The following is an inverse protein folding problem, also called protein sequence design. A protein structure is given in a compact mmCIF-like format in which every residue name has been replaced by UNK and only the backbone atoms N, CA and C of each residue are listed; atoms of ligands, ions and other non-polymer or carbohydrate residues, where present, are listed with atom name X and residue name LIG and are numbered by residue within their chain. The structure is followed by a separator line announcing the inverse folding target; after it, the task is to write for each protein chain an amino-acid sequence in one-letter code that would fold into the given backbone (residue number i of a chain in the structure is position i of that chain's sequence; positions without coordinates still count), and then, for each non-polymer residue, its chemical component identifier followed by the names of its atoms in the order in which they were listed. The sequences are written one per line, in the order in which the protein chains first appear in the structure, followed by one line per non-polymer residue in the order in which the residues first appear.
data_IF_840817385960
#
_entry.id   IF_840817385960
#
_cell.length_a   1.000
_cell.length_b   1.000
_cell.length_c   1.000
_cell.angle_alpha   90.00
_cell.angle_beta   90.00
_cell.angle_gamma   90.00
#
_symmetry.space_group_name_H-M   'P 1'
#
loop_
_entity.id
_entity.type
_entity.pdbx_description
1 polymer ?
#
# COMPACT_ATOMS: atom_id res chain seq x y z
N UNK A 1 7.99 -32.62 2.98
CA UNK A 1 7.23 -31.45 4.04
C UNK A 1 8.51 -30.34 3.71
N UNK A 2 8.76 -29.91 2.86
CA UNK A 2 10.14 -28.63 2.37
C UNK A 2 10.17 -27.90 1.13
N UNK A 3 9.18 -27.71 0.66
CA UNK A 3 8.76 -27.14 -0.71
C UNK A 3 8.28 -25.51 -0.17
N UNK A 4 7.47 -25.04 0.78
CA UNK A 4 7.01 -24.04 0.93
C UNK A 4 7.74 -22.88 1.42
N UNK A 5 8.38 -23.31 2.21
CA UNK A 5 9.62 -22.38 2.49
C UNK A 5 10.37 -21.70 1.44
N UNK A 6 10.89 -22.82 0.76
CA UNK A 6 11.58 -22.21 -0.25
C UNK A 6 11.20 -21.26 -1.77
N UNK A 7 9.87 -20.91 -1.56
CA UNK A 7 8.82 -20.20 -2.48
C UNK A 7 8.80 -19.36 -1.84
N UNK A 8 8.45 -18.84 -0.51
CA UNK A 8 8.76 -17.79 0.15
C UNK A 8 10.09 -17.03 0.24
N UNK A 9 10.69 -17.86 0.54
CA UNK A 9 12.48 -17.50 0.40
C UNK A 9 12.91 -16.86 -0.96
N UNK A 10 12.37 -17.48 -1.93
CA UNK A 10 12.30 -16.86 -3.39
C UNK A 10 11.64 -15.66 -3.54
N UNK A 11 10.39 -15.47 -3.20
CA UNK A 11 9.78 -14.53 -3.02
C UNK A 11 10.42 -12.90 -2.27
N UNK A 12 11.01 -13.39 -0.91
CA UNK A 12 11.76 -12.41 -0.23
C UNK A 12 12.66 -11.98 -1.01
N UNK A 13 13.86 -12.76 -1.28
CA UNK A 13 14.70 -12.22 -2.22
C UNK A 13 14.93 -11.61 -3.53
N UNK A 14 13.37 -12.02 -4.16
CA UNK A 14 13.48 -11.08 -5.55
C UNK A 14 12.75 -9.56 -4.72
N UNK A 15 12.32 -9.37 -3.86
CA UNK A 15 11.94 -8.36 -3.49
C UNK A 15 12.63 -7.31 -2.52
N UNK A 16 13.78 -8.30 -2.06
CA UNK A 16 14.94 -7.95 -1.79
C UNK A 16 15.88 -7.07 -2.85
N UNK A 17 16.20 -7.85 -3.94
CA UNK A 17 17.05 -7.63 -5.45
C UNK A 17 16.33 -6.43 -5.26
N UNK A 18 14.60 -6.30 -5.59
CA UNK A 18 13.74 -5.17 -6.32
C UNK A 18 14.41 -3.89 -4.86
N UNK A 19 14.39 -4.03 -3.92
CA UNK A 19 14.70 -2.80 -3.23
C UNK A 19 16.05 -2.35 -2.67
N UNK A 20 17.50 -3.00 -3.28
CA UNK A 20 18.49 -2.56 -3.03
C UNK A 20 19.02 -1.57 -3.40
N UNK A 21 19.86 -0.96 -2.94
CA UNK A 21 20.49 0.45 -3.37
C UNK A 21 21.23 0.67 -4.23
N UNK A 22 21.39 -0.92 -5.25
CA UNK A 22 22.65 -0.60 -6.44
C UNK A 22 21.30 -0.89 -7.87
N UNK A 23 20.06 -1.41 -7.15
CA UNK A 23 18.99 -1.70 -8.00
C UNK A 23 18.82 -0.85 -8.40
N UNK A 24 18.83 0.38 -8.59
CA UNK A 24 18.71 1.91 -9.28
C UNK A 24 17.17 1.81 -10.05
N UNK A 25 15.88 2.06 -8.96
CA UNK A 25 14.77 2.37 -9.81
C UNK A 25 15.39 3.45 -10.61
N UNK A 26 15.68 3.94 -11.71
CA UNK A 26 15.56 4.42 -12.83
C UNK A 26 14.12 3.85 -12.94
N UNK A 27 12.99 3.89 -12.53
CA UNK A 27 11.53 4.26 -13.13
C UNK A 27 11.99 5.03 -14.78
N UNK A 28 12.40 3.96 -15.82
CA UNK A 28 12.23 4.65 -17.04
C UNK A 28 10.67 5.04 -17.03
N UNK A 29 10.60 6.67 -16.80
CA UNK A 29 9.34 6.99 -17.08
C UNK A 29 8.20 6.82 -18.84
N UNK A 30 8.41 5.61 -19.38
CA UNK A 30 8.95 5.26 -20.33
C UNK A 30 8.53 3.80 -20.60
N UNK A 31 7.12 3.14 -19.41
CA UNK A 31 6.28 2.07 -20.33
C UNK A 31 5.56 1.40 -19.11
N UNK A 32 5.43 1.62 -18.06
CA UNK A 32 4.24 1.76 -17.43
C UNK A 32 3.19 2.30 -17.34
N UNK A 33 2.05 2.09 -17.91
CA UNK A 33 0.71 3.24 -18.42
C UNK A 33 0.42 3.33 -16.32
N UNK A 34 -0.30 4.64 -16.70
CA UNK A 34 -1.23 4.93 -15.54
C UNK A 34 -1.80 3.32 -15.07
N UNK A 35 -1.79 3.75 -13.26
CA UNK A 35 -2.38 2.92 -12.63
C UNK A 35 -3.62 1.82 -12.95
N UNK A 36 -4.63 2.96 -13.56
CA UNK A 36 -5.77 2.75 -14.78
C UNK A 36 -5.72 1.58 -16.01
N UNK A 37 -4.27 1.47 -16.49
CA UNK A 37 -3.99 0.79 -17.52
C UNK A 37 -3.34 -0.60 -17.05
N UNK A 38 -3.10 -0.53 -16.10
CA UNK A 38 -2.32 -1.70 -15.24
C UNK A 38 -3.42 -2.72 -14.93
N UNK A 39 -4.47 -2.02 -14.28
CA UNK A 39 -5.52 -3.42 -13.65
C UNK A 39 -6.55 -3.77 -14.59
N UNK A 40 -6.73 -3.31 -15.63
CA UNK A 40 -7.28 -4.32 -16.73
C UNK A 40 -6.99 -5.60 -17.48
N UNK A 41 -5.69 -5.15 -17.15
CA UNK A 41 -4.18 -5.95 -17.83
C UNK A 41 -3.83 -7.10 -16.46
N UNK A 42 -3.57 -6.79 -15.54
CA UNK A 42 -3.58 -7.90 -14.46
C UNK A 42 -4.89 -8.11 -14.07
N UNK A 43 -6.08 -7.99 -14.60
CA UNK A 43 -7.50 -8.45 -14.32
C UNK A 43 -7.45 -10.10 -15.71
N UNK A 44 -7.01 -9.52 -16.73
CA UNK A 44 -7.48 -10.21 -17.99
C UNK A 44 -6.12 -11.77 -17.61
N UNK A 45 -4.85 -11.43 -17.17
CA UNK A 45 -3.58 -12.31 -16.46
C UNK A 45 -4.00 -12.97 -15.44
N UNK A 46 -5.41 -12.94 -14.63
CA UNK A 46 -5.60 -13.85 -13.22
C UNK A 46 -6.17 -15.17 -14.33
N UNK A 47 -6.52 -15.02 -15.97
CA UNK A 47 -6.83 -16.01 -16.46
C UNK A 47 -6.12 -16.95 -17.15
N UNK A 48 -4.47 -16.40 -17.16
CA UNK A 48 -3.52 -16.99 -17.60
C UNK A 48 -3.17 -18.53 -17.19
N UNK A 49 -3.03 -19.44 -18.30
CA UNK A 49 -2.69 -21.06 -18.46
C UNK A 49 -1.62 -21.10 -17.31
N UNK A 50 -0.96 -20.23 -17.29
CA UNK A 50 0.26 -20.38 -16.44
C UNK A 50 0.35 -19.67 -14.91
N UNK A 51 0.32 -20.62 -13.76
CA UNK A 51 0.68 -20.17 -12.50
C UNK A 51 0.93 -18.91 -12.04
N UNK A 52 1.99 -18.77 -12.47
CA UNK A 52 3.46 -17.65 -12.05
C UNK A 52 2.68 -16.41 -12.62
N UNK A 53 1.72 -16.13 -13.71
CA UNK A 53 2.08 -14.94 -13.85
C UNK A 53 0.21 -14.90 -13.22
N UNK A 54 -0.71 -15.84 -13.12
CA UNK A 54 -1.74 -15.65 -12.30
C UNK A 54 -1.43 -15.15 -10.59
N UNK A 55 -0.62 -15.49 -10.30
CA UNK A 55 -0.55 -14.85 -8.89
C UNK A 55 0.04 -13.64 -9.06
N UNK A 56 1.48 -13.47 -10.08
CA UNK A 56 2.07 -12.50 -10.19
C UNK A 56 0.96 -11.14 -10.50
N UNK A 57 -0.41 -11.35 -11.30
CA UNK A 57 -1.12 -10.64 -11.03
C UNK A 57 -1.79 -9.87 -10.18
N UNK A 58 -2.09 -11.32 -9.62
CA UNK A 58 -3.05 -11.26 -8.34
C UNK A 58 -2.61 -10.27 -7.47
N UNK A 59 -0.94 -10.75 -7.07
CA UNK A 59 -0.40 -9.59 -5.99
C UNK A 59 0.13 -7.87 -6.34
N UNK A 60 0.36 -8.28 -7.72
CA UNK A 60 -0.21 -6.78 -8.62
C UNK A 60 -1.60 -5.78 -8.24
N UNK A 61 -2.27 -6.87 -8.06
CA UNK A 61 -3.84 -6.18 -8.04
C UNK A 61 -4.17 -5.90 -6.53
N UNK A 62 -3.68 -7.19 -5.58
CA UNK A 62 -3.93 -6.57 -3.92
C UNK A 62 -3.22 -5.01 -3.66
N UNK A 63 -2.06 -5.32 -4.09
CA UNK A 63 -1.05 -3.69 -3.77
C UNK A 63 -1.40 -3.24 -4.21
N UNK A 64 -2.14 -2.70 -5.17
CA UNK A 64 -2.13 -1.72 -6.15
C UNK A 64 -3.43 -0.78 -5.43
N UNK A 65 -4.40 -2.09 -5.27
CA UNK A 65 -6.10 -1.97 -5.26
C UNK A 65 -6.30 -1.67 -3.39
N UNK A 66 -6.04 -2.33 -2.89
CA UNK A 66 -5.28 -2.83 -1.24
C UNK A 66 -7.01 -3.95 -1.39
N UNK A 67 -7.49 -4.18 -1.87
CA UNK A 67 -8.35 -5.67 -1.71
C UNK A 67 -8.07 -6.98 -1.82
N UNK A 68 -8.43 -7.96 -1.41
CA UNK A 68 -8.22 -9.03 -2.26
C UNK A 68 -9.47 -9.82 -2.74
N UNK A 69 -9.76 -10.40 -3.70
CA UNK A 69 -11.05 -11.06 -4.44
C UNK A 69 -10.60 -12.66 -5.17
N UNK A 70 -9.04 -13.24 -4.76
CA UNK A 70 -9.06 -13.81 -5.18
C UNK A 70 -8.49 -14.20 -6.57
N UNK A 71 -8.19 -15.13 -7.15
CA UNK A 71 -8.04 -15.25 -8.36
C UNK A 71 -9.64 -15.11 -9.39
N UNK A 72 -11.01 -14.44 -8.77
CA UNK A 72 -12.27 -13.90 -9.19
C UNK A 72 -12.07 -13.21 -10.21
N UNK A 73 -12.36 -13.27 -11.58
CA UNK A 73 -11.93 -11.92 -12.42
C UNK A 73 -13.21 -11.34 -12.66
N UNK A 74 -14.64 -11.55 -12.42
CA UNK A 74 -15.66 -11.26 -12.39
C UNK A 74 -15.89 -10.35 -11.44
N UNK A 75 -15.09 -10.63 -10.62
CA UNK A 75 -15.45 -9.50 -8.97
C UNK A 75 -14.08 -8.48 -8.99
N UNK A 76 -13.24 -8.63 -9.66
CA UNK A 76 -11.94 -7.80 -9.99
C UNK A 76 -12.75 -6.88 -11.25
N UNK A 77 -13.47 -7.15 -12.12
CA UNK A 77 -13.80 -6.18 -13.08
C UNK A 77 -14.91 -5.76 -12.75
N UNK A 78 -15.70 -5.91 -12.07
CA UNK A 78 -17.21 -5.29 -11.33
C UNK A 78 -16.64 -4.44 -10.59
N UNK A 79 -15.66 -4.82 -9.43
CA UNK A 79 -14.61 -3.50 -8.73
C UNK A 79 -14.18 -2.36 -9.53
N UNK A 80 -13.50 -2.73 -10.39
CA UNK A 80 -12.67 -1.69 -11.49
C UNK A 80 -13.62 -0.81 -12.29
N UNK A 81 -14.68 -1.29 -12.45
CA UNK A 81 -16.19 -0.67 -12.58
C UNK A 81 -16.08 0.22 -12.29
N UNK A 82 -16.36 0.14 -10.98
CA UNK A 82 -16.78 1.20 -9.91
C UNK A 82 -15.91 1.63 -9.64
N UNK A 83 -15.07 1.75 -9.69
CA UNK A 83 -13.35 2.43 -9.09
C UNK A 83 -12.61 3.18 -10.23
N UNK A 84 -12.59 3.03 -11.11
CA UNK A 84 -11.70 3.32 -12.53
C UNK A 84 -11.30 4.83 -12.44
N UNK A 85 -12.63 5.42 -11.73
CA UNK A 85 -12.89 7.24 -12.02
C UNK A 85 -12.16 7.55 -10.73
N UNK A 86 -11.56 6.96 -9.26
CA UNK A 86 -11.36 6.97 -7.96
C UNK A 86 -9.79 7.32 -8.28
N UNK A 87 -9.47 7.98 -7.49
CA UNK A 87 -8.02 7.61 -6.69
C UNK A 87 -7.59 6.41 -5.70
N UNK A 88 -5.93 6.51 -5.78
CA UNK A 88 -5.62 5.25 -5.10
C UNK A 88 -5.60 5.68 -3.21
N UNK A 89 -5.52 6.75 -3.27
CA UNK A 89 -5.86 7.21 -1.79
C UNK A 89 -7.03 7.04 -1.13
N UNK A 90 -8.04 7.04 -2.12
CA UNK A 90 -9.94 6.42 -1.94
C UNK A 90 -9.68 5.29 -1.51
N UNK A 91 -8.94 4.41 -2.88
CA UNK A 91 -9.41 3.24 -2.43
C UNK A 91 -8.76 2.33 -1.29
N UNK A 92 -7.47 3.27 -0.64
CA UNK A 92 -7.04 2.49 0.50
C UNK A 92 -7.58 3.33 1.75
N UNK A 93 -8.51 4.25 1.93
CA UNK A 93 -9.50 4.64 2.42
C UNK A 93 -10.52 3.68 2.91
N UNK A 94 -11.04 3.01 1.91
CA UNK A 94 -12.17 1.73 1.65
C UNK A 94 -11.47 0.90 2.65
N UNK A 95 -10.33 0.47 2.40
CA UNK A 95 -9.90 -0.94 2.48
C UNK A 95 -9.66 -0.68 4.20
N UNK A 96 -9.40 0.51 4.67
CA UNK A 96 -9.67 0.91 6.04
C UNK A 96 -10.53 0.61 6.91
N UNK A 97 -11.59 1.51 6.41
CA UNK A 97 -13.07 1.53 7.13
C UNK A 97 -13.60 0.16 7.07
N UNK A 98 -13.35 -0.72 6.12
CA UNK A 98 -13.63 -2.19 5.81
C UNK A 98 -13.46 -3.04 6.86
N UNK A 99 -12.15 -2.76 7.48
CA UNK A 99 -11.02 -3.03 8.26
C UNK A 99 -11.55 -2.34 9.80
N UNK A 100 -12.63 -1.84 9.69
CA UNK A 100 -13.07 -1.45 11.03
C UNK A 100 -12.21 0.21 11.59
N UNK A 101 -11.20 0.52 11.02
CA UNK A 101 -10.43 1.62 11.12
C UNK A 101 -11.25 2.75 10.73
N UNK A 102 -11.70 3.63 11.53
CA UNK A 102 -12.45 5.19 10.74
C UNK A 102 -11.79 5.96 10.45
N UNK A 103 -11.57 6.59 9.49
CA UNK A 103 -10.60 7.35 9.03
C UNK A 103 -11.62 8.64 8.17
N UNK A 104 -12.49 8.33 7.55
CA UNK A 104 -13.28 8.87 6.81
C UNK A 104 -13.67 10.25 6.83
N UNK A 105 -14.14 11.41 7.00
CA UNK A 105 -14.38 12.67 7.61
C UNK A 105 -13.21 13.06 8.81
N UNK A 106 -12.42 12.36 8.96
CA UNK A 106 -11.11 13.01 10.24
C UNK A 106 -10.29 13.92 9.61
N UNK A 107 -10.07 15.20 10.08
CA UNK A 107 -8.88 15.76 10.03
C UNK A 107 -7.85 15.65 9.73
N UNK A 108 -6.82 16.05 8.94
CA UNK A 108 -5.72 15.58 8.70
C UNK A 108 -4.79 15.39 10.16
N UNK A 109 -4.99 16.17 11.16
CA UNK A 109 -4.65 16.10 12.27
C UNK A 109 -5.11 14.43 13.35
N UNK A 110 -6.47 14.26 12.82
CA UNK A 110 -6.69 12.70 13.51
C UNK A 110 -6.48 12.10 12.92
N UNK A 111 -6.67 11.75 11.06
CA UNK A 111 -6.19 10.78 10.41
C UNK A 111 -5.06 10.39 10.49
N UNK A 112 -3.75 11.14 10.82
CA UNK A 112 -2.65 10.55 10.79
C UNK A 112 -2.29 9.42 12.04
N UNK A 113 -2.42 10.45 13.11
CA UNK A 113 -2.73 9.24 14.15
C UNK A 113 -3.29 8.05 14.11
N UNK A 114 -4.53 8.30 13.36
CA UNK A 114 -5.72 6.73 13.24
C UNK A 114 -4.40 5.74 12.12
N UNK A 115 -3.85 6.48 10.97
CA UNK A 115 -3.40 5.92 10.28
C UNK A 115 -1.84 5.06 10.64
N UNK A 116 -1.48 5.36 11.62
CA UNK A 116 -0.21 5.20 12.53
C UNK A 116 -1.06 3.92 13.30
N UNK A 117 -1.67 4.13 13.81
CA UNK A 117 -2.17 3.26 14.41
C UNK A 117 -2.76 1.63 13.82
N UNK A 118 -3.33 2.07 12.59
CA UNK A 118 -3.45 1.17 11.73
C UNK A 118 -2.23 0.31 10.83
N UNK A 119 -1.04 0.84 11.29
CA UNK A 119 0.13 0.19 10.86
C UNK A 119 0.43 -1.00 12.43
N UNK A 120 -0.34 -1.27 13.28
CA UNK A 120 -0.35 -2.34 14.03
C UNK A 120 -1.06 -3.53 13.56
N UNK A 121 -2.50 -3.33 12.69
CA UNK A 121 -3.22 -4.16 12.39
C UNK A 121 -3.01 -5.76 12.09
N UNK A 122 -3.47 -6.54 12.17
CA UNK A 122 -3.15 -7.78 12.32
C UNK A 122 -3.57 -8.63 10.47
N UNK A 123 -3.69 -7.32 9.97
CA UNK A 123 -4.28 -8.01 8.36
C UNK A 123 -3.23 -7.11 7.41
N UNK A 124 -2.11 -7.67 6.48
CA UNK A 124 -1.45 -6.91 5.84
C UNK A 124 -1.45 -5.84 5.20
N UNK A 125 -3.10 -5.96 4.44
CA UNK A 125 -3.69 -5.20 3.57
C UNK A 125 -3.80 -3.89 3.77
N UNK A 126 -4.55 -3.78 5.49
CA UNK A 126 -4.95 -2.15 5.75
C UNK A 126 -3.55 -1.91 6.53
N UNK A 127 -2.51 -2.77 7.03
CA UNK A 127 -0.92 -1.78 6.73
C UNK A 127 -0.33 -1.37 5.69
N UNK A 128 -1.01 -2.00 4.38
CA UNK A 128 0.27 -1.28 3.41
C UNK A 128 -0.91 -0.26 2.98
N UNK A 129 -2.47 -0.03 2.85
CA UNK A 129 -3.17 1.23 3.08
C UNK A 129 -2.61 2.40 3.73
N UNK A 130 -2.80 1.51 5.07
CA UNK A 130 -2.12 2.98 6.15
C UNK A 130 -0.72 3.42 5.73
N UNK A 131 0.24 2.92 5.19
CA UNK A 131 1.25 2.89 5.12
C UNK A 131 1.66 3.87 3.92
N UNK A 132 0.62 3.56 2.65
CA UNK A 132 0.53 4.32 1.12
C UNK A 132 -0.23 5.57 1.73
N UNK A 133 -1.45 5.84 2.70
CA UNK A 133 -1.85 7.21 3.33
C UNK A 133 -1.28 8.05 3.72
N UNK A 134 0.18 7.57 4.88
CA UNK A 134 0.79 8.37 5.43
C UNK A 134 1.76 8.79 4.54
N UNK A 135 2.60 7.85 3.44
CA UNK A 135 3.51 9.14 2.87
C UNK A 135 2.88 9.95 1.84
N UNK A 136 1.82 9.91 1.26
CA UNK A 136 0.53 10.52 0.68
C UNK A 136 0.47 11.63 1.03
N UNK A 137 0.09 12.25 2.13
CA UNK A 137 -0.40 12.76 2.62
C UNK A 137 0.99 13.86 3.61
N UNK A 138 1.88 12.58 4.34
CA UNK A 138 3.08 13.29 5.02
C UNK A 138 3.90 14.06 4.03
N UNK A 139 4.39 12.80 2.87
CA UNK A 139 4.99 13.29 1.65
C UNK A 139 6.73 12.26 2.31
N UNK A 140 6.53 12.10 3.53
CA UNK A 140 8.02 11.36 4.65
C UNK A 140 8.40 10.33 4.00
N UNK A 141 9.44 10.00 3.82
CA UNK A 141 10.29 9.17 2.74
C UNK A 141 10.86 7.79 3.68
N UNK A 142 10.41 7.67 5.12
CA UNK A 142 10.70 6.94 6.59
C UNK A 142 10.05 5.45 5.51
N UNK A 143 11.18 4.45 6.08
CA UNK A 143 10.15 3.03 4.79
C UNK A 143 9.60 2.34 6.69
N UNK A 144 8.56 1.54 6.07
CA UNK A 144 8.01 0.75 7.20
C UNK A 144 7.79 -0.52 6.75
N UNK A 145 8.34 -1.88 7.25
CA UNK A 145 8.08 -3.20 6.96
C UNK A 145 6.97 -3.94 7.03
N UNK A 146 5.99 -3.32 6.35
CA UNK A 146 4.73 -4.06 5.98
C UNK A 146 4.29 -5.61 6.10
N UNK A 147 5.75 -6.38 5.93
CA UNK A 147 5.38 -8.07 6.08
C UNK A 147 6.29 -8.20 7.54
N UNK A 148 6.54 -7.44 8.35
CA UNK A 148 7.42 -8.07 9.80
C UNK A 148 6.25 -8.36 10.31
N UNK A 149 6.86 -9.43 11.52
CA UNK A 149 6.18 -9.77 12.99
C UNK A 149 5.64 -7.89 13.20
N UNK A 150 4.83 -8.26 14.39
CA UNK A 150 4.45 -7.43 15.01
C UNK A 150 5.61 -6.85 16.35
N UNK A 151 6.67 -7.22 16.61
CA UNK A 151 7.42 -7.39 17.46
C UNK A 151 8.49 -6.27 17.04
N UNK A 152 8.94 -6.44 15.36
CA UNK A 152 9.69 -5.78 14.42
C UNK A 152 8.85 -4.46 13.67
N UNK A 153 7.90 -4.62 14.17
CA UNK A 153 7.06 -3.35 13.15
C UNK A 153 7.14 -2.41 14.46
N UNK A 154 6.98 -2.37 15.59
CA UNK A 154 6.90 -1.42 16.40
C UNK A 154 7.82 -0.44 16.79
N UNK A 155 8.93 -0.79 16.39
CA UNK A 155 9.97 0.19 16.33
C UNK A 155 9.52 1.45 15.52
N UNK A 156 9.33 1.18 14.23
CA UNK A 156 8.97 2.02 13.07
C UNK A 156 7.43 2.53 13.61
N UNK A 157 6.81 2.32 14.29
CA UNK A 157 5.44 2.30 14.36
C UNK A 157 5.19 3.70 15.48
N UNK A 158 6.87 3.72 16.35
CA UNK A 158 6.85 4.48 17.50
C UNK A 158 7.63 5.65 16.99
N UNK A 159 8.80 5.46 15.73
CA UNK A 159 9.16 6.60 15.36
C UNK A 159 8.40 7.23 14.23
N UNK A 160 7.36 6.67 13.96
CA UNK A 160 6.08 7.44 13.05
C UNK A 160 5.53 8.52 14.07
N UNK A 161 5.00 8.03 15.60
CA UNK A 161 4.51 8.45 16.60
C UNK A 161 5.36 10.02 16.73
N UNK A 162 6.44 9.61 17.27
CA UNK A 162 7.39 10.43 17.52
C UNK A 162 7.66 11.75 16.43
N UNK A 163 7.76 11.51 15.46
CA UNK A 163 8.02 12.45 14.49
C UNK A 163 7.07 13.00 14.22
N UNK A 164 5.48 12.45 14.49
CA UNK A 164 4.21 13.27 14.60
C UNK A 164 4.16 14.34 15.16
N UNK A 165 4.23 13.75 16.55
CA UNK A 165 4.22 14.70 18.11
C UNK A 165 5.35 15.95 17.81
N UNK A 166 6.38 16.12 17.14
CA UNK A 166 7.74 16.66 17.02
C UNK A 166 7.77 17.33 15.95
N UNK A 167 7.73 16.87 14.83
CA UNK A 167 7.72 17.73 13.50
C UNK A 167 6.43 17.81 12.44
N UNK A 168 5.90 16.71 12.72
CA UNK A 168 4.46 16.27 12.00
C UNK A 168 3.08 17.54 12.02
N UNK A 169 2.94 17.32 12.93
CA UNK A 169 2.29 18.43 13.35
C UNK A 169 2.07 19.96 12.96
N UNK A 170 3.19 20.51 13.24
CA UNK A 170 3.90 21.95 13.06
C UNK A 170 3.54 22.07 11.38
N UNK A 171 4.29 20.88 10.53
CA UNK A 171 4.68 21.07 9.07
C UNK A 171 3.36 21.03 8.46
N UNK A 172 2.51 20.55 9.04
CA UNK A 172 0.98 20.42 8.36
C UNK A 172 0.22 21.86 8.86
N UNK A 173 0.09 22.03 10.03
CA UNK A 173 -0.17 23.61 10.05
C UNK A 173 0.51 24.58 9.85
N UNK A 174 1.61 24.55 9.12
CA UNK A 174 2.10 25.57 9.21
C UNK A 174 2.27 26.26 7.65
N UNK A 175 1.11 25.90 6.78
CA UNK A 175 1.08 26.14 5.66
C UNK A 175 -0.57 27.02 5.41
N UNK A 176 -0.67 27.16 6.42
CA UNK A 176 -2.19 28.37 6.57
C UNK A 176 -1.50 29.50 6.16
N UNK A 177 -0.60 30.37 6.83
CA UNK A 177 0.29 31.41 6.49
C UNK A 177 1.21 32.13 6.10
N UNK A 178 1.73 31.83 4.53
CA UNK A 178 1.76 33.01 3.76
C UNK A 178 2.03 33.08 2.12
N UNK A 179 1.97 33.50 1.96
CA UNK A 179 1.89 34.31 -0.13
C UNK A 179 -0.27 34.49 -0.08
N UNK A 180 -0.58 35.48 -0.13
CA UNK A 180 0.19 36.95 -0.76
C UNK A 180 0.16 36.91 -2.44
#
# INVERSE_FOLDING_TARGET
MHNYIRGIQIALNNVKRATSRRGGWRMNVKRNGSPEKNIPMQIKLLGSRRQAWRMKALLNLISTTFCDYGTDQDAWWSWYRRNKDRERADWACDALEDAGVEVLGLSLAEFIPACIEALRHVHKIVRAAAFYLLKHYTRRTAHFPVYATAGNREPHVREWRKWWSTRGIHRLGGNGGNGR
#
